data_IF_751895141641
#
_entry.id   IF_751895141641
#
_cell.length_a   1.000
_cell.length_b   1.000
_cell.length_c   1.000
_cell.angle_alpha   90.00
_cell.angle_beta   90.00
_cell.angle_gamma   90.00
#
_symmetry.space_group_name_H-M   'P 1'
#
loop_
_entity.id
_entity.type
_entity.pdbx_description
1 polymer ?
#
# COMPACT_ATOMS: atom_id res chain seq x y z
N UNK A 1 4.32 -15.66 13.77
CA UNK A 1 3.13 -15.25 12.78
C UNK A 1 4.13 -15.52 11.25
N UNK A 2 4.41 -16.20 10.37
CA UNK A 2 4.93 -16.11 9.49
C UNK A 2 4.90 -15.00 8.45
N UNK A 3 5.86 -14.37 7.76
CA UNK A 3 5.77 -13.03 7.54
C UNK A 3 5.51 -13.13 5.96
N UNK A 4 5.33 -14.68 5.46
CA UNK A 4 5.11 -14.86 3.66
C UNK A 4 3.40 -14.89 4.09
N UNK A 5 2.57 -15.20 5.28
CA UNK A 5 1.45 -15.18 4.86
C UNK A 5 0.33 -13.68 5.45
N UNK A 6 1.15 -12.81 5.44
CA UNK A 6 0.59 -11.27 5.60
C UNK A 6 0.93 -10.55 4.71
N UNK A 7 1.91 -10.74 3.71
CA UNK A 7 1.93 -10.11 2.58
C UNK A 7 1.24 -10.71 0.83
N UNK A 8 0.83 -12.26 1.43
CA UNK A 8 -0.20 -12.70 0.22
C UNK A 8 -1.70 -12.06 0.31
N UNK A 9 -1.80 -11.74 1.69
CA UNK A 9 -3.19 -11.20 2.24
C UNK A 9 -3.65 -9.68 0.92
N UNK A 10 -2.35 -8.41 1.35
CA UNK A 10 -2.45 -7.65 0.90
C UNK A 10 -2.56 -7.24 -0.93
N UNK A 11 -1.32 -8.12 -1.38
CA UNK A 11 -1.25 -8.32 -2.54
C UNK A 11 -2.39 -8.92 -3.35
N UNK A 12 -3.38 -9.63 -3.04
CA UNK A 12 -4.48 -10.36 -3.40
C UNK A 12 -5.65 -9.35 -2.97
N UNK A 13 -5.79 -8.47 -2.07
CA UNK A 13 -6.72 -7.23 -1.90
C UNK A 13 -6.49 -6.38 -3.09
N UNK A 14 -5.10 -5.98 -2.89
CA UNK A 14 -4.78 -5.05 -3.96
C UNK A 14 -5.14 -5.43 -5.69
N UNK A 15 -4.93 -6.76 -5.80
CA UNK A 15 -5.60 -7.17 -7.23
C UNK A 15 -6.81 -7.27 -7.59
N UNK A 16 -7.70 -7.37 -6.43
CA UNK A 16 -9.14 -7.41 -6.56
C UNK A 16 -9.46 -5.90 -7.10
N UNK A 17 -8.86 -4.84 -6.44
CA UNK A 17 -9.34 -3.83 -6.56
C UNK A 17 -9.23 -2.85 -8.00
N UNK A 18 -7.48 -3.29 -8.38
CA UNK A 18 -7.48 -3.21 -9.94
C UNK A 18 -8.32 -3.75 -10.82
N UNK A 19 -8.41 -4.46 -10.54
CA UNK A 19 -9.41 -5.51 -11.21
C UNK A 19 -10.90 -4.43 -11.66
N UNK A 20 -11.25 -3.60 -10.41
CA UNK A 20 -12.61 -3.47 -10.10
C UNK A 20 -12.67 -1.82 -10.79
N UNK A 21 -11.67 -0.80 -10.28
CA UNK A 21 -11.48 0.62 -10.52
C UNK A 21 -10.08 0.56 -11.03
N UNK A 22 -10.13 1.52 -12.40
CA UNK A 22 -9.24 2.28 -13.32
C UNK A 22 -8.24 3.38 -12.06
N UNK A 23 -7.46 1.78 -11.60
CA UNK A 23 -6.22 2.39 -10.44
C UNK A 23 -5.13 2.68 -11.58
N UNK A 24 -4.43 3.94 -11.81
CA UNK A 24 -3.12 4.31 -12.19
C UNK A 24 -1.95 3.63 -11.26
N UNK A 25 -1.85 4.37 -10.16
CA UNK A 25 -0.68 3.92 -9.17
C UNK A 25 -1.07 3.70 -8.16
N UNK A 26 -0.30 3.05 -7.52
CA UNK A 26 -0.50 3.45 -5.79
C UNK A 26 0.97 4.06 -4.79
N UNK A 27 0.61 4.95 -4.31
CA UNK A 27 1.28 5.35 -3.42
C UNK A 27 1.46 4.51 -1.87
N UNK A 28 2.52 3.67 -1.58
CA UNK A 28 2.47 3.09 -0.07
C UNK A 28 3.66 3.79 0.55
N UNK A 29 3.75 3.37 2.00
CA UNK A 29 4.98 3.51 2.61
C UNK A 29 5.61 2.46 3.07
N UNK A 30 7.03 2.82 3.21
CA UNK A 30 8.27 1.74 4.19
C UNK A 30 7.59 0.96 4.92
N UNK A 31 6.10 0.60 5.18
CA UNK A 31 5.50 -0.94 6.19
C UNK A 31 6.25 -1.95 5.32
N UNK A 32 6.62 -3.00 6.58
CA UNK A 32 6.68 -4.44 5.77
C UNK A 32 5.61 -4.82 5.24
N UNK A 33 4.45 -4.71 5.71
CA UNK A 33 3.10 -5.08 5.17
C UNK A 33 2.95 -5.03 3.63
N UNK A 34 3.54 -3.79 3.26
CA UNK A 34 3.80 -3.51 1.84
C UNK A 34 4.97 -3.73 0.93
N UNK A 35 6.36 -4.17 1.79
CA UNK A 35 7.54 -5.00 0.88
C UNK A 35 7.28 -5.29 0.07
N UNK A 36 5.83 -6.39 -0.53
CA UNK A 36 5.84 -6.94 -1.68
C UNK A 36 4.73 -6.34 -3.08
N UNK A 37 4.42 -5.28 -2.71
CA UNK A 37 3.88 -4.69 -3.54
C UNK A 37 4.49 -4.47 -4.37
N UNK A 38 5.64 -3.98 -4.67
CA UNK A 38 6.39 -4.21 -5.47
C UNK A 38 6.65 -4.85 -6.90
N UNK A 39 5.84 -6.25 -6.37
CA UNK A 39 6.02 -7.50 -7.10
C UNK A 39 4.72 -7.31 -7.83
N UNK A 40 3.38 -6.41 -7.81
CA UNK A 40 2.80 -6.29 -8.90
C UNK A 40 2.75 -5.58 -9.54
N UNK A 41 2.78 -6.09 -11.27
CA UNK A 41 3.07 -6.19 -12.74
C UNK A 41 2.38 -5.08 -13.18
N UNK A 42 0.58 -5.17 -12.54
CA UNK A 42 0.26 -5.12 -12.95
C UNK A 42 -0.82 -3.28 -12.89
N UNK A 43 0.45 -2.89 -12.22
CA UNK A 43 0.29 -1.19 -11.33
C UNK A 43 1.75 -0.94 -11.10
N UNK A 44 1.78 0.20 -11.44
CA UNK A 44 2.81 1.25 -10.96
C UNK A 44 2.44 1.36 -9.36
N UNK A 45 3.73 1.20 -8.93
CA UNK A 45 4.05 1.42 -7.23
C UNK A 45 4.92 2.47 -6.61
N UNK A 46 4.51 3.53 -5.75
CA UNK A 46 5.61 4.54 -5.54
C UNK A 46 5.93 4.39 -4.15
N UNK A 47 6.84 4.12 -3.53
CA UNK A 47 6.97 4.23 -1.95
C UNK A 47 7.58 5.75 -1.59
N UNK A 48 6.89 6.32 -0.32
CA UNK A 48 7.46 7.53 0.16
C UNK A 48 9.08 7.42 0.83
N UNK A 49 9.76 8.25 0.35
CA UNK A 49 10.90 8.87 0.91
C UNK A 49 11.15 8.44 2.26
N UNK A 50 12.34 8.47 2.47
CA UNK A 50 12.83 8.31 3.91
C UNK A 50 12.71 9.69 4.93
N UNK A 51 12.04 10.05 5.83
CA UNK A 51 11.74 10.67 6.75
C UNK A 51 10.83 11.83 6.01
N UNK A 52 10.09 12.07 4.85
CA UNK A 52 9.55 13.37 4.46
C UNK A 52 8.02 13.17 4.97
N UNK A 53 7.37 13.63 6.35
CA UNK A 53 5.96 12.95 6.90
C UNK A 53 5.30 14.00 6.05
N UNK A 54 5.50 15.20 5.37
CA UNK A 54 4.23 15.85 4.61
C UNK A 54 4.03 14.82 3.45
N UNK A 55 4.84 13.98 3.00
CA UNK A 55 4.46 13.17 1.32
C UNK A 55 3.17 12.24 1.83
N UNK A 56 3.02 12.08 3.36
CA UNK A 56 2.04 11.11 3.49
C UNK A 56 1.16 12.03 4.80
N UNK A 57 0.82 13.17 4.59
CA UNK A 57 -0.59 13.66 5.17
C UNK A 57 -1.59 12.95 4.59
N UNK A 58 -2.01 13.00 3.74
CA UNK A 58 -3.30 12.01 3.36
C UNK A 58 -3.60 10.47 3.88
N UNK A 59 -2.60 9.82 4.10
CA UNK A 59 -2.22 8.68 4.80
C UNK A 59 -2.36 8.93 5.90
N UNK A 60 -2.20 9.62 6.64
CA UNK A 60 -2.01 9.94 8.36
C UNK A 60 -3.52 10.29 8.55
N UNK A 61 -3.89 11.45 8.01
CA UNK A 61 -5.31 11.77 7.98
C UNK A 61 -6.44 10.65 7.87
N UNK A 62 -6.18 9.53 6.71
CA UNK A 62 -7.15 8.88 6.77
C UNK A 62 -7.14 8.05 7.56
N UNK A 63 -5.75 7.35 8.02
CA UNK A 63 -5.36 6.50 8.94
C UNK A 63 -6.32 7.12 10.60
N UNK A 64 -6.28 8.05 10.53
CA UNK A 64 -6.71 8.59 11.92
C UNK A 64 -8.49 8.29 11.69
N UNK A 65 -9.26 9.29 10.67
CA UNK A 65 -10.39 8.42 10.51
C UNK A 65 -11.08 7.13 10.55
N UNK A 66 -10.06 6.22 9.84
CA UNK A 66 -10.50 4.96 10.35
C UNK A 66 -10.01 4.30 12.19
N UNK A 67 -9.79 4.81 12.62
CA UNK A 67 -9.21 4.56 14.45
C UNK A 67 -10.64 5.48 15.45
N UNK A 68 -11.21 6.30 14.68
CA UNK A 68 -12.25 6.59 15.60
C UNK A 68 -13.70 6.13 15.31
#
# INVERSE_FOLDING_TARGET
MNMSNINSTSNRAVTHLISQYPIASITADNGSEFSLLSNLEAVEVYFAHPYPSHERGTNENFNGLLRE
#
